data_IF_009298410151
#
_entry.id   IF_009298410151
#
_cell.length_a   1.000
_cell.length_b   1.000
_cell.length_c   1.000
_cell.angle_alpha   90.00
_cell.angle_beta   90.00
_cell.angle_gamma   90.00
#
_symmetry.space_group_name_H-M   'P 1'
#
loop_
_entity.id
_entity.type
_entity.pdbx_description
1 polymer ?
#
# COMPACT_ATOMS: atom_id res chain seq x y z
N UNK A 1 -23.30 29.11 9.02
CA UNK A 1 -23.27 27.99 7.68
C UNK A 1 -22.32 27.13 8.34
N UNK A 2 -22.35 25.70 9.02
CA UNK A 2 -21.18 24.74 9.11
C UNK A 2 -21.18 24.00 7.94
N UNK A 3 -19.98 24.01 8.00
CA UNK A 3 -18.97 23.25 7.02
C UNK A 3 -18.94 21.68 7.14
N UNK A 4 -19.79 21.05 6.25
CA UNK A 4 -20.27 19.57 6.26
C UNK A 4 -18.65 19.28 6.20
N UNK A 5 -18.13 18.14 7.22
CA UNK A 5 -17.41 17.80 7.00
C UNK A 5 -16.84 17.40 6.14
N UNK A 6 -15.46 17.77 4.93
CA UNK A 6 -15.44 16.94 3.94
C UNK A 6 -14.99 15.50 3.94
N UNK A 7 -15.61 14.81 3.35
CA UNK A 7 -15.93 13.41 3.20
C UNK A 7 -14.52 12.74 3.15
N UNK A 8 -14.27 11.85 3.74
CA UNK A 8 -12.34 11.27 3.71
C UNK A 8 -12.23 10.48 2.17
N UNK A 9 -11.18 10.98 1.42
CA UNK A 9 -10.36 10.14 0.15
C UNK A 9 -11.59 8.69 0.59
N UNK A 10 -11.75 7.64 -0.37
CA UNK A 10 -12.13 6.42 -0.41
C UNK A 10 -11.33 5.69 -1.48
N UNK A 11 -10.42 4.95 -0.59
CA UNK A 11 -9.42 3.48 -0.85
C UNK A 11 -10.43 2.26 -0.74
N UNK A 12 -10.40 1.50 -2.04
CA UNK A 12 -11.44 0.41 -2.10
C UNK A 12 -10.53 -0.49 -2.72
N UNK A 13 -9.82 -1.57 -1.77
CA UNK A 13 -9.19 -2.49 -2.05
C UNK A 13 -9.21 -3.85 -2.36
N UNK A 14 -9.26 -4.90 -3.39
CA UNK A 14 -8.69 -6.26 -3.48
C UNK A 14 -8.65 -6.68 -2.21
N UNK A 15 -9.20 -7.70 -2.29
CA UNK A 15 -7.96 -8.91 -0.97
C UNK A 15 -7.01 -9.95 -1.51
N UNK A 16 -7.73 -10.96 -2.36
CA UNK A 16 -6.52 -11.59 -3.37
C UNK A 16 -5.77 -10.89 -4.05
N UNK A 17 -4.75 -11.25 -3.88
CA UNK A 17 -3.49 -10.72 -5.09
C UNK A 17 -2.68 -9.57 -3.99
N UNK A 18 -3.66 -8.91 -3.69
CA UNK A 18 -3.19 -7.41 -3.25
C UNK A 18 -2.73 -7.53 -1.37
N UNK A 19 -3.84 -8.21 -0.87
CA UNK A 19 -3.58 -8.13 0.35
C UNK A 19 -2.90 -9.43 1.34
N UNK A 20 -3.67 -10.71 0.38
CA UNK A 20 -3.87 -12.28 0.91
C UNK A 20 -3.05 -12.82 -0.56
N UNK A 21 -2.23 -13.52 -0.44
CA UNK A 21 -1.71 -14.75 -0.94
C UNK A 21 -2.06 -15.77 -1.14
N UNK A 22 -1.92 -16.63 -2.22
CA UNK A 22 -2.74 -18.25 -1.57
C UNK A 22 -1.23 -19.26 -2.25
N UNK A 23 -0.63 -19.94 -1.24
CA UNK A 23 0.47 -20.90 -1.17
C UNK A 23 0.02 -21.38 -3.00
N UNK A 24 1.02 -21.67 -3.85
CA UNK A 24 0.53 -22.66 -4.82
C UNK A 24 0.13 -23.72 -4.68
N UNK A 25 -0.95 -24.34 -5.01
CA UNK A 25 -1.58 -25.52 -4.97
C UNK A 25 -0.65 -26.31 -5.91
N UNK A 26 0.06 -27.03 -4.57
CA UNK A 26 0.73 -28.71 -5.61
C UNK A 26 -0.41 -28.80 -6.88
N UNK A 27 0.30 -29.39 -8.19
CA UNK A 27 -0.76 -29.79 -9.41
C UNK A 27 -1.84 -30.97 -9.04
N UNK A 28 -1.57 -31.43 -8.16
CA UNK A 28 -2.63 -32.93 -7.78
C UNK A 28 -3.36 -32.66 -6.61
N UNK A 29 -3.40 -31.58 -6.41
CA UNK A 29 -4.38 -31.17 -5.25
C UNK A 29 -5.33 -29.99 -5.53
N UNK A 30 -5.19 -29.66 -6.96
CA UNK A 30 -5.84 -28.28 -7.66
C UNK A 30 -7.03 -28.82 -8.01
N UNK A 31 -7.61 -30.11 -7.79
CA UNK A 31 -8.73 -30.56 -8.23
C UNK A 31 -10.13 -30.47 -7.03
N UNK A 32 -9.59 -30.49 -5.98
CA UNK A 32 -10.83 -30.49 -4.66
C UNK A 32 -10.51 -29.60 -3.51
N UNK A 33 -9.41 -28.58 -3.80
CA UNK A 33 -9.69 -27.76 -2.42
C UNK A 33 -9.14 -26.10 -3.08
N UNK A 34 -9.12 -25.44 -3.76
CA UNK A 34 -8.97 -24.10 -4.48
C UNK A 34 -9.80 -22.91 -3.14
N UNK A 35 -10.80 -23.61 -2.52
CA UNK A 35 -11.37 -22.81 -1.53
C UNK A 35 -11.50 -23.05 0.21
N UNK A 36 -10.60 -23.87 0.77
CA UNK A 36 -9.93 -24.47 1.77
C UNK A 36 -9.25 -24.15 2.98
N UNK A 37 -8.07 -22.95 2.62
CA UNK A 37 -7.11 -22.17 3.11
C UNK A 37 -8.08 -21.18 3.55
N UNK A 38 -6.77 -20.46 4.22
CA UNK A 38 -7.19 -19.15 4.67
C UNK A 38 -6.30 -18.43 3.70
N UNK A 39 -5.61 -18.64 2.90
CA UNK A 39 -4.42 -17.79 2.56
C UNK A 39 -3.20 -17.51 3.83
N UNK A 40 -2.56 -16.72 3.21
CA UNK A 40 -1.37 -15.84 3.87
C UNK A 40 -1.59 -13.77 3.03
N UNK A 41 -1.48 -13.38 4.76
CA UNK A 41 -1.54 -11.52 4.99
C UNK A 41 0.26 -11.58 3.91
N UNK A 42 0.26 -10.62 3.11
CA UNK A 42 1.34 -10.17 2.62
C UNK A 42 1.72 -8.75 3.20
N UNK A 43 2.63 -9.06 4.29
CA UNK A 43 2.73 -8.07 5.09
C UNK A 43 3.40 -6.77 5.00
N UNK A 44 3.77 -6.54 4.06
CA UNK A 44 4.17 -4.98 3.55
C UNK A 44 3.10 -4.47 2.71
N UNK A 45 2.03 -4.92 2.71
CA UNK A 45 0.96 -5.17 1.74
C UNK A 45 -0.60 -3.92 3.13
N UNK A 46 -0.07 -5.10 3.94
CA UNK A 46 -0.81 -4.69 4.72
C UNK A 46 -0.27 -3.16 5.67
N UNK A 47 1.01 -3.46 5.42
CA UNK A 47 1.81 -2.14 6.27
C UNK A 47 1.35 -0.65 5.29
N UNK A 48 1.51 -0.67 4.18
CA UNK A 48 0.61 0.27 3.16
C UNK A 48 -0.88 0.98 3.71
N UNK A 49 -1.69 -0.59 4.02
CA UNK A 49 -2.87 -0.10 3.58
C UNK A 49 -3.32 0.67 5.68
N UNK A 50 -2.10 -0.19 6.26
CA UNK A 50 -2.09 1.27 8.15
C UNK A 50 -1.90 2.13 7.67
N UNK A 51 -0.69 2.64 6.52
CA UNK A 51 -0.15 4.14 6.02
C UNK A 51 -1.71 4.72 6.02
N UNK A 52 -1.92 3.97 4.72
CA UNK A 52 -3.13 4.86 3.92
C UNK A 52 -4.21 4.90 4.79
N UNK A 53 -4.71 4.47 5.70
CA UNK A 53 -5.76 4.38 6.56
C UNK A 53 -5.96 5.59 7.50
N UNK A 54 -4.63 6.55 7.78
CA UNK A 54 -4.65 7.86 8.55
C UNK A 54 -4.83 9.14 7.53
N UNK A 55 -5.10 8.62 6.52
CA UNK A 55 -5.04 9.88 5.29
C UNK A 55 -6.34 9.82 4.65
N UNK A 56 -7.35 8.33 4.49
CA UNK A 56 -8.19 8.14 3.92
C UNK A 56 -8.99 6.99 4.91
N UNK A 57 -10.61 7.57 4.28
CA UNK A 57 -11.32 5.88 4.69
C UNK A 57 -11.15 4.64 3.99
N UNK A 58 -10.83 3.15 4.60
CA UNK A 58 -10.60 1.89 3.76
C UNK A 58 -11.08 1.09 3.80
N UNK A 59 -12.25 0.57 2.31
CA UNK A 59 -13.01 -0.23 2.39
C UNK A 59 -12.31 -2.18 1.68
N UNK A 60 -13.13 -2.68 1.71
CA UNK A 60 -12.39 -3.98 1.30
C UNK A 60 -13.76 -4.27 0.11
N UNK A 61 -13.05 -4.71 -1.12
CA UNK A 61 -14.24 -5.24 -2.04
C UNK A 61 -13.52 -6.40 -2.46
N UNK A 62 -14.15 -7.53 -2.26
CA UNK A 62 -13.65 -8.80 -2.59
C UNK A 62 -14.37 -10.07 -3.12
N UNK A 63 -14.09 -10.29 -4.30
CA UNK A 63 -15.21 -11.82 -5.05
C UNK A 63 -15.15 -12.81 -3.96
N UNK A 64 -16.05 -13.16 -3.05
CA UNK A 64 -15.78 -13.94 -1.93
C UNK A 64 -16.78 -14.12 -1.47
N UNK A 65 -16.82 -15.77 -0.78
CA UNK A 65 -17.55 -16.73 0.10
C UNK A 65 -18.72 -15.58 1.22
N UNK A 66 -18.96 -16.50 1.28
CA UNK A 66 -20.24 -15.83 2.93
C UNK A 66 -19.16 -16.20 3.93
N UNK A 67 -18.04 -17.22 3.68
CA UNK A 67 -16.78 -17.45 4.78
C UNK A 67 -15.72 -16.07 4.93
N UNK A 68 -15.64 -14.72 4.01
CA UNK A 68 -14.72 -13.91 4.41
C UNK A 68 -14.30 -13.55 5.35
N UNK A 69 -16.06 -13.16 6.17
CA UNK A 69 -15.50 -12.77 7.43
C UNK A 69 -14.99 -13.11 8.20
N UNK A 70 -15.33 -14.69 8.32
CA UNK A 70 -14.24 -15.25 9.44
C UNK A 70 -12.90 -15.63 8.72
N UNK A 71 -12.61 -15.61 7.83
CA UNK A 71 -11.70 -16.15 7.20
C UNK A 71 -10.65 -14.19 7.69
N UNK A 72 -11.13 -13.58 7.59
CA UNK A 72 -10.79 -12.29 7.77
C UNK A 72 -10.42 -12.31 9.31
N UNK A 73 -11.19 -12.63 10.39
CA UNK A 73 -10.70 -12.86 11.70
C UNK A 73 -9.43 -13.94 11.85
N UNK A 74 -9.73 -15.23 11.11
CA UNK A 74 -8.54 -15.86 11.54
C UNK A 74 -6.98 -15.15 10.76
N UNK A 75 -7.35 -14.44 9.95
CA UNK A 75 -5.97 -13.65 9.08
C UNK A 75 -5.63 -12.09 10.50
N UNK A 76 -6.76 -11.87 11.07
CA UNK A 76 -6.20 -10.58 12.04
C UNK A 76 -6.51 -9.30 11.32
N UNK A 77 -7.32 -9.42 10.23
CA UNK A 77 -7.71 -8.52 9.22
C UNK A 77 -8.92 -8.01 9.07
N UNK A 78 -9.84 -8.12 10.31
CA UNK A 78 -11.23 -7.76 10.59
C UNK A 78 -11.30 -6.45 11.17
N UNK A 79 -10.17 -5.92 11.71
CA UNK A 79 -10.06 -4.41 12.04
C UNK A 79 -9.14 -3.45 11.18
N UNK A 80 -8.40 -4.03 10.28
CA UNK A 80 -8.06 -3.61 9.23
C UNK A 80 -9.13 -2.33 8.26
N UNK A 81 -10.08 -2.82 8.08
CA UNK A 81 -11.02 -1.93 6.92
C UNK A 81 -12.21 -1.57 7.76
N UNK A 82 -12.83 -0.09 7.15
CA UNK A 82 -13.21 0.68 7.84
C UNK A 82 -14.79 0.17 7.34
N UNK A 83 -14.96 -0.73 5.96
CA UNK A 83 -15.96 -1.27 5.58
C UNK A 83 -15.42 -2.59 4.54
N UNK A 84 -16.25 -3.59 4.68
CA UNK A 84 -16.23 -4.90 4.09
C UNK A 84 -17.79 -5.16 2.87
N UNK A 85 -16.78 -5.13 1.52
CA UNK A 85 -17.99 -6.04 0.95
C UNK A 85 -17.48 -6.60 0.07
N UNK A 86 -18.49 -7.44 -0.25
CA UNK A 86 -18.29 -8.97 -0.63
C UNK A 86 -19.22 -9.32 -1.63
N UNK A 87 -19.18 -10.14 -2.38
CA UNK A 87 -20.36 -10.61 -3.86
C UNK A 87 -20.72 -11.54 -3.29
N UNK A 88 -20.47 -12.82 -2.68
CA UNK A 88 -21.44 -13.57 -1.86
C UNK A 88 -22.83 -12.32 -1.42
N UNK A 89 -22.59 -11.22 -0.64
CA UNK A 89 -23.91 -10.67 0.09
C UNK A 89 -23.95 -9.77 -0.70
N UNK A 90 -23.19 -9.22 -1.64
CA UNK A 90 -24.09 -8.14 -2.59
C UNK A 90 -24.62 -8.81 -3.84
N UNK A 91 -24.69 -9.45 -3.83
CA UNK A 91 -25.48 -10.34 -5.44
C UNK A 91 -24.66 -10.09 -6.79
N UNK A 92 -23.70 -9.29 -6.80
CA UNK A 92 -22.64 -9.11 -8.24
C UNK A 92 -20.94 -9.20 -7.78
N UNK A 93 -20.68 -9.35 -8.81
CA UNK A 93 -19.34 -9.89 -8.70
C UNK A 93 -18.31 -8.84 -9.42
N UNK A 94 -17.05 -8.62 -9.23
CA UNK A 94 -16.22 -8.25 -10.49
C UNK A 94 -15.95 -8.93 -11.86
N UNK A 95 -16.33 -8.29 -12.61
CA UNK A 95 -16.18 -6.87 -12.83
C UNK A 95 -17.21 -6.15 -13.12
N UNK A 96 -18.82 -6.54 -12.94
CA UNK A 96 -19.47 -6.12 -13.15
C UNK A 96 -19.63 -4.23 -12.31
N UNK A 97 -20.09 -3.34 -13.68
CA UNK A 97 -19.91 -1.86 -13.23
C UNK A 97 -21.06 -1.90 -12.22
N UNK A 98 -21.94 -2.38 -11.67
CA UNK A 98 -23.04 -2.47 -10.87
C UNK A 98 -22.76 -2.37 -9.48
N UNK A 99 -21.58 -3.45 -9.55
CA UNK A 99 -21.09 -3.73 -7.87
C UNK A 99 -20.19 -2.36 -7.58
N UNK A 100 -19.67 -1.59 -8.08
CA UNK A 100 -18.61 -0.36 -8.34
C UNK A 100 -19.63 0.33 -7.40
N UNK A 101 -20.56 0.61 -8.34
CA UNK A 101 -21.64 1.73 -8.61
C UNK A 101 -22.34 1.71 -7.05
N UNK A 102 -22.63 0.25 -6.25
CA UNK A 102 -23.57 0.03 -5.51
C UNK A 102 -22.46 0.34 -4.25
N UNK A 103 -21.49 0.05 -4.41
CA UNK A 103 -20.49 0.10 -2.94
C UNK A 103 -20.48 1.67 -3.09
N UNK A 104 -20.07 2.45 -3.63
CA UNK A 104 -20.14 3.81 -3.87
C UNK A 104 -21.60 4.20 -3.31
N UNK A 105 -22.58 3.88 -3.76
CA UNK A 105 -23.53 4.36 -3.13
C UNK A 105 -24.19 4.40 -1.43
N UNK A 106 -24.11 2.82 -1.36
CA UNK A 106 -23.81 2.46 0.10
C UNK A 106 -22.64 3.58 1.46
N UNK A 107 -21.27 3.68 0.61
CA UNK A 107 -20.66 4.15 1.24
C UNK A 107 -20.94 6.28 1.44
N UNK A 108 -21.74 6.64 0.15
CA UNK A 108 -22.09 7.97 -0.08
C UNK A 108 -21.08 8.38 -0.75
N UNK A 109 -20.54 8.04 -1.63
CA UNK A 109 -19.49 8.55 -2.00
C UNK A 109 -19.70 8.51 -3.23
N UNK A 110 -19.19 10.00 -4.46
CA UNK A 110 -19.22 10.01 -5.68
C UNK A 110 -17.97 9.14 -6.52
N UNK A 111 -17.30 8.91 -5.62
CA UNK A 111 -15.46 8.56 -6.36
C UNK A 111 -15.02 7.96 -5.37
N UNK A 112 -13.66 7.06 -5.76
CA UNK A 112 -12.49 6.50 -5.26
C UNK A 112 -11.45 6.20 -5.85
N UNK A 113 -10.57 5.37 -5.16
CA UNK A 113 -9.09 4.84 -5.53
C UNK A 113 -10.20 3.10 -5.36
N UNK A 114 -9.44 2.78 -6.55
CA UNK A 114 -9.61 1.19 -6.45
C UNK A 114 -8.33 0.47 -6.89
N UNK A 115 -7.39 -0.40 -6.29
CA UNK A 115 -6.52 -1.38 -5.94
C UNK A 115 -6.68 -2.63 -6.42
N UNK A 116 -6.89 -3.30 -7.69
CA UNK A 116 -6.91 -4.56 -7.58
C UNK A 116 -5.63 -5.33 -8.45
N UNK A 117 -4.97 -6.57 -8.35
CA UNK A 117 -4.14 -7.19 -8.94
C UNK A 117 -4.65 -7.69 -10.29
N UNK A 118 -6.37 -7.81 -10.67
CA UNK A 118 -6.44 -8.30 -12.16
C UNK A 118 -7.06 -6.78 -13.15
N UNK A 119 -6.09 -6.92 -13.99
CA UNK A 119 -6.32 -5.45 -14.97
C UNK A 119 -7.68 -5.64 -15.04
N UNK A 120 -8.81 -6.39 -16.00
CA UNK A 120 -10.00 -6.11 -15.97
C UNK A 120 -10.81 -5.31 -15.23
N UNK A 121 -10.48 -5.46 -13.31
CA UNK A 121 -11.66 -5.26 -12.92
C UNK A 121 -11.00 -3.77 -12.73
N UNK A 122 -9.78 -3.32 -12.80
CA UNK A 122 -9.56 -2.28 -12.77
C UNK A 122 -9.93 -1.12 -13.61
N UNK A 123 -9.97 -1.79 -14.90
CA UNK A 123 -10.70 -1.17 -16.05
C UNK A 123 -12.05 -0.94 -15.87
N UNK A 124 -12.59 -1.96 -15.28
CA UNK A 124 -14.46 -1.67 -15.00
C UNK A 124 -14.92 -0.70 -14.03
N UNK A 125 -14.32 -0.57 -12.89
CA UNK A 125 -14.13 0.08 -11.89
C UNK A 125 -14.06 1.85 -12.47
N UNK A 126 -12.87 1.58 -13.40
CA UNK A 126 -12.93 3.22 -14.29
C UNK A 126 -14.13 3.65 -14.35
N UNK A 127 -14.49 2.94 -15.73
CA UNK A 127 -15.18 2.67 -16.38
C UNK A 127 -16.85 2.92 -15.83
N UNK A 128 -16.66 2.65 -14.05
CA UNK A 128 -17.95 3.12 -12.95
C UNK A 128 -17.90 4.10 -12.48
N UNK A 129 -16.74 5.00 -12.55
CA UNK A 129 -16.59 6.42 -12.23
C UNK A 129 -15.60 5.91 -10.78
N UNK A 130 -14.72 5.26 -10.81
CA UNK A 130 -13.47 4.97 -9.64
C UNK A 130 -12.60 5.38 -10.64
N UNK A 131 -11.35 5.78 -9.73
CA UNK A 131 -9.77 6.04 -10.20
C UNK A 131 -9.56 4.57 -10.18
N UNK A 132 -9.66 3.59 -11.26
CA UNK A 132 -9.50 2.41 -11.05
C UNK A 132 -7.72 1.46 -11.72
N UNK A 133 -6.97 0.85 -10.68
CA UNK A 133 -5.77 1.02 -10.46
C UNK A 133 -4.85 -0.17 -10.55
N UNK A 134 -4.46 -0.57 -11.71
CA UNK A 134 -3.82 -2.64 -11.44
C UNK A 134 -2.82 -2.65 -10.71
N UNK A 135 -2.80 -3.34 -10.42
CA UNK A 135 -1.77 -3.52 -9.09
C UNK A 135 -1.14 -4.74 -8.81
N UNK A 136 -0.46 -5.37 -9.57
CA UNK A 136 -0.08 -7.00 -9.64
C UNK A 136 1.02 -7.24 -8.64
N UNK A 137 1.30 -6.44 -7.60
CA UNK A 137 2.08 -6.60 -6.63
C UNK A 137 2.26 -5.55 -5.72
N UNK A 138 2.65 -5.83 -4.05
CA UNK A 138 3.33 -5.01 -3.63
C UNK A 138 3.89 -3.55 -4.01
N UNK A 139 4.78 -3.43 -5.16
CA UNK A 139 5.62 -2.13 -5.37
C UNK A 139 4.59 -1.58 -6.22
N UNK A 140 3.42 -1.40 -6.93
CA UNK A 140 2.30 -1.29 -7.79
C UNK A 140 1.43 -0.25 -6.97
N UNK A 141 1.15 -1.59 -5.94
CA UNK A 141 0.34 -0.66 -4.84
C UNK A 141 0.86 0.45 -4.31
N UNK A 142 2.15 0.37 -3.46
CA UNK A 142 2.92 0.97 -3.04
C UNK A 142 3.07 2.53 -4.10
N UNK A 143 3.29 2.61 -5.33
CA UNK A 143 3.43 3.48 -6.28
C UNK A 143 1.95 4.27 -6.59
N UNK A 144 0.81 3.28 -6.72
CA UNK A 144 -0.76 3.71 -6.67
C UNK A 144 -0.76 4.47 -5.46
N UNK A 145 -0.56 4.11 -4.33
CA UNK A 145 -1.20 5.18 -3.05
C UNK A 145 -0.37 6.41 -2.84
N UNK A 146 0.96 6.63 -2.90
CA UNK A 146 1.73 7.12 -2.92
C UNK A 146 2.15 8.42 -4.12
N UNK A 147 1.75 8.35 -5.23
CA UNK A 147 1.67 9.10 -6.47
C UNK A 147 -0.23 9.79 -5.57
N UNK A 148 -1.19 9.06 -5.36
CA UNK A 148 -2.51 9.81 -4.78
C UNK A 148 -2.10 10.31 -3.38
N UNK A 149 -0.88 10.24 -3.14
CA UNK A 149 -0.89 11.30 -1.71
C UNK A 149 -1.55 10.52 -0.25
N UNK A 150 -1.77 9.46 -0.74
CA UNK A 150 -2.48 8.49 0.35
C UNK A 150 -1.59 7.40 1.12
N UNK A 151 -0.05 7.53 1.10
CA UNK A 151 0.61 6.99 1.81
C UNK A 151 2.18 8.70 2.17
N UNK A 152 2.71 8.42 3.00
CA UNK A 152 3.95 9.62 2.93
C UNK A 152 4.75 9.70 1.83
N UNK A 153 4.87 10.70 0.90
CA UNK A 153 6.01 11.38 0.18
C UNK A 153 7.55 10.41 0.86
N UNK A 154 7.93 10.52 1.29
CA UNK A 154 9.32 10.84 1.92
C UNK A 154 9.82 9.44 2.42
N UNK A 155 11.10 8.93 1.98
CA UNK A 155 11.90 7.48 2.37
C UNK A 155 12.87 8.83 3.38
N UNK A 156 13.10 7.47 4.11
CA UNK A 156 14.58 7.78 5.39
C UNK A 156 15.52 6.82 4.51
N UNK A 157 16.75 7.51 3.90
CA UNK A 157 17.76 6.24 3.69
C UNK A 157 18.56 6.55 5.17
N UNK A 158 18.87 5.23 5.92
CA UNK A 158 19.68 5.71 7.39
C UNK A 158 20.40 4.65 7.03
N UNK A 159 21.99 5.59 7.38
CA UNK A 159 23.14 4.79 6.73
C UNK A 159 23.79 4.74 8.52
N UNK A 160 25.27 4.19 8.64
CA UNK A 160 25.65 4.06 9.51
C UNK A 160 27.04 5.16 9.63
N UNK A 161 27.33 5.57 8.58
CA UNK A 161 28.12 6.66 8.61
C UNK A 161 28.32 8.11 7.87
N UNK A 162 28.73 8.88 8.52
CA UNK A 162 28.32 10.18 8.25
C UNK A 162 28.68 10.25 6.95
N UNK A 163 29.86 10.42 6.35
CA UNK A 163 30.62 10.91 5.32
C UNK A 163 30.02 10.17 4.07
N UNK A 164 29.87 9.00 4.38
CA UNK A 164 28.75 7.92 3.19
C UNK A 164 28.05 8.98 3.26
N UNK A 165 26.82 9.20 4.78
CA UNK A 165 25.49 9.86 3.99
C UNK A 165 25.74 10.92 3.59
N UNK A 166 26.66 11.97 3.78
CA UNK A 166 26.55 13.27 2.95
C UNK A 166 27.61 12.51 1.51
N UNK A 167 28.11 12.00 1.00
CA UNK A 167 28.44 12.01 -0.47
C UNK A 167 27.11 10.92 -1.44
N UNK A 168 26.28 10.04 -0.46
CA UNK A 168 25.38 9.63 -1.44
C UNK A 168 24.00 10.72 -1.27
N UNK A 169 23.99 11.43 -0.62
CA UNK A 169 23.22 12.89 -0.57
C UNK A 169 23.33 13.28 -1.53
N UNK A 170 24.47 13.83 -1.39
CA UNK A 170 25.15 14.35 -3.01
C UNK A 170 25.06 13.93 -4.36
N UNK A 171 25.33 12.40 -4.42
CA UNK A 171 25.04 12.05 -5.45
C UNK A 171 23.48 11.97 -5.76
N UNK A 172 22.24 11.67 -5.01
CA UNK A 172 21.16 11.56 -5.24
C UNK A 172 20.44 12.65 -5.73
N UNK A 173 21.34 14.11 -5.05
CA UNK A 173 20.67 15.54 -5.42
C UNK A 173 21.32 15.57 -6.92
N UNK A 174 22.28 15.08 -7.47
CA UNK A 174 22.85 14.66 -8.95
C UNK A 174 22.09 14.47 -9.55
N UNK A 175 21.66 13.49 -9.12
CA UNK A 175 21.04 12.30 -9.83
C UNK A 175 19.42 12.90 -10.06
N UNK A 176 18.82 13.87 -9.44
CA UNK A 176 17.58 14.80 -9.78
C UNK A 176 16.65 14.03 -8.24
N UNK A 177 17.08 13.49 -7.33
CA UNK A 177 16.09 12.67 -5.85
C UNK A 177 16.35 14.52 -5.10
N UNK A 178 15.03 14.75 -4.59
CA UNK A 178 15.85 16.00 -3.22
C UNK A 178 14.05 15.55 -2.18
N UNK A 179 14.94 16.19 -0.88
CA UNK A 179 15.56 17.39 -0.83
C UNK A 179 17.36 17.06 -0.47
N UNK A 180 17.34 15.65 -0.62
CA UNK A 180 18.63 14.86 0.02
C UNK A 180 18.66 15.40 1.42
N UNK A 181 18.13 16.02 2.33
CA UNK A 181 18.57 16.20 3.81
C UNK A 181 19.31 15.54 4.54
N UNK A 182 20.75 15.77 5.00
CA UNK A 182 20.98 14.74 6.05
C UNK A 182 20.78 15.43 7.12
N UNK A 183 21.04 14.24 8.31
CA UNK A 183 20.52 14.66 9.71
C UNK A 183 20.68 13.29 10.37
N UNK A 184 21.47 14.15 11.25
CA UNK A 184 21.53 12.59 12.65
C UNK A 184 20.28 12.71 13.44
N UNK A 185 19.65 11.15 13.85
CA UNK A 185 19.12 10.37 14.05
C UNK A 185 19.11 10.00 15.15
N UNK A 186 18.49 9.84 16.52
CA UNK A 186 19.05 8.88 17.76
C UNK A 186 17.83 7.94 17.91
N UNK A 187 17.57 7.36 16.82
CA UNK A 187 17.07 6.16 16.60
C UNK A 187 17.22 5.29 18.46
N UNK A 188 15.97 5.31 19.54
CA UNK A 188 16.13 5.09 20.54
C UNK A 188 16.55 3.51 20.89
N UNK A 189 17.62 3.46 21.08
CA UNK A 189 17.96 2.02 21.13
C UNK A 189 19.67 1.85 21.51
N UNK A 190 20.11 1.53 22.74
CA UNK A 190 21.45 0.67 23.33
C UNK A 190 22.22 2.25 23.69
N UNK A 191 23.16 1.87 24.98
CA UNK A 191 23.77 3.22 26.01
C UNK A 191 24.69 3.50 25.52
N UNK A 192 25.00 3.07 24.32
CA UNK A 192 26.72 3.62 24.18
C UNK A 192 26.22 4.82 22.35
N UNK A 193 26.76 5.60 23.16
CA UNK A 193 26.79 7.15 22.47
C UNK A 193 27.44 7.60 21.59
N UNK A 194 28.10 6.50 20.83
CA UNK A 194 29.15 6.24 19.40
C UNK A 194 28.42 5.27 18.15
N UNK A 195 27.36 4.85 18.34
CA UNK A 195 26.50 4.53 16.93
C UNK A 195 25.32 5.57 16.88
N UNK A 196 25.70 6.16 16.16
CA UNK A 196 24.67 7.63 15.64
C UNK A 196 24.39 6.76 13.78
N UNK A 197 22.62 7.18 13.87
CA UNK A 197 22.86 6.30 12.46
C UNK A 197 22.43 7.80 12.17
N UNK A 198 22.76 7.91 10.10
CA UNK A 198 22.87 9.78 9.64
C UNK A 198 21.45 9.29 8.81
N UNK A 199 20.71 9.93 8.44
CA UNK A 199 19.43 9.89 7.73
C UNK A 199 20.07 10.93 6.62
N UNK A 200 19.46 10.31 5.66
CA UNK A 200 19.02 10.98 4.18
C UNK A 200 17.67 11.10 3.77
N UNK A 201 17.10 12.12 4.10
CA UNK A 201 15.80 12.31 3.75
C UNK A 201 15.34 12.42 2.52
N UNK A 202 14.67 11.73 1.71
CA UNK A 202 14.24 12.03 0.12
C UNK A 202 12.38 11.89 0.53
N UNK A 203 12.39 13.03 -0.66
CA UNK A 203 10.65 13.33 -0.56
C UNK A 203 10.21 13.11 -2.07
N UNK A 204 11.07 13.52 -3.21
CA UNK A 204 10.67 13.70 -4.59
C UNK A 204 12.01 12.62 -5.27
N UNK A 205 11.46 12.15 -6.37
CA UNK A 205 12.61 11.23 -6.86
C UNK A 205 12.76 12.04 -8.32
N UNK A 206 13.86 11.34 -9.24
CA UNK A 206 14.18 12.27 -10.67
C UNK A 206 12.56 12.68 -12.05
N UNK A 207 11.71 11.61 -11.52
CA UNK A 207 10.62 11.56 -12.73
C UNK A 207 9.85 12.64 -11.96
N UNK A 208 10.05 13.25 -10.56
CA UNK A 208 8.51 14.12 -10.27
C UNK A 208 7.66 13.24 -9.51
N UNK A 209 7.91 11.71 -9.09
CA UNK A 209 6.96 11.49 -8.50
C UNK A 209 7.27 11.57 -7.17
N UNK A 210 6.63 10.76 -6.03
CA UNK A 210 7.19 11.20 -4.68
C UNK A 210 8.36 9.68 -4.55
N UNK A 211 9.35 9.54 -3.25
CA UNK A 211 10.28 9.16 -3.55
C UNK A 211 9.67 7.69 -2.91
N UNK A 212 8.64 7.76 -2.24
CA UNK A 212 8.13 6.79 -1.62
C UNK A 212 7.10 5.51 -2.96
N UNK A 213 7.14 6.15 -4.01
CA UNK A 213 6.68 5.46 -4.92
C UNK A 213 7.95 4.61 -5.56
N UNK A 214 8.88 4.39 -5.35
CA UNK A 214 10.48 4.31 -6.17
C UNK A 214 11.08 3.43 -4.64
N UNK A 215 10.76 2.75 -3.51
CA UNK A 215 11.18 2.38 -2.19
C UNK A 215 11.95 1.12 -2.35
N UNK A 216 11.52 0.11 -3.62
CA UNK A 216 12.47 -1.45 -3.79
C UNK A 216 13.96 -0.41 -4.33
N UNK A 217 13.85 0.79 -5.35
CA UNK A 217 15.64 0.85 -5.46
C UNK A 217 16.28 1.87 -4.50
N UNK A 218 15.23 2.09 -3.53
CA UNK A 218 16.09 3.05 -2.43
C UNK A 218 15.68 2.08 -0.96
N UNK A 219 15.57 0.64 -1.09
CA UNK A 219 15.69 -0.42 0.09
C UNK A 219 17.11 -0.95 -0.89
N UNK A 220 17.11 -1.29 -2.01
CA UNK A 220 18.36 -2.05 -2.66
C UNK A 220 19.53 -0.89 -2.45
N UNK A 221 19.47 0.42 -2.69
CA UNK A 221 20.26 1.31 -2.28
C UNK A 221 20.57 1.35 -0.82
N UNK A 222 19.72 1.45 -0.04
CA UNK A 222 20.33 1.38 1.19
C UNK A 222 21.47 0.05 1.39
N UNK A 223 20.89 -0.87 1.49
CA UNK A 223 21.64 -2.17 1.75
C UNK A 223 23.18 -2.31 1.02
N UNK A 224 23.31 -1.24 0.28
CA UNK A 224 24.76 -1.35 -0.83
C UNK A 224 25.46 -0.30 0.28
N UNK A 225 25.02 0.68 0.96
CA UNK A 225 25.37 1.13 2.20
C UNK A 225 25.49 1.09 3.55
N UNK A 226 25.39 -0.57 3.70
CA UNK A 226 24.67 -1.42 5.08
C UNK A 226 24.21 -0.50 5.98
N UNK A 227 22.78 0.01 5.24
CA UNK A 227 21.69 0.70 5.80
C UNK A 227 20.44 0.36 5.70
N UNK A 228 19.53 1.07 5.82
CA UNK A 228 17.74 0.24 5.45
C UNK A 228 17.23 1.84 5.55
N UNK A 229 15.77 1.38 4.75
CA UNK A 229 14.68 2.28 4.74
C UNK A 229 14.11 3.29 5.94
N UNK A 230 13.39 3.85 6.35
CA UNK A 230 12.76 4.33 7.27
C UNK A 230 11.38 5.26 6.42
N UNK A 231 10.13 5.03 7.43
CA UNK A 231 9.23 5.92 7.01
C UNK A 231 9.13 7.05 8.02
N UNK A 232 8.61 8.51 7.14
CA UNK A 232 8.88 9.65 7.87
C UNK A 232 7.37 9.51 8.69
#
# INVERSE_FOLDING_TARGET
MERTPALKPLLLLDLDGVLRSWLPTPPHIAEVEGWAGTGEVIPEALALVRLARRRCFVALLSDATTRLEDDLALLGLDTEFDAVFHSARLGLAKPDPALYRRVLDELGCSTGVFCDDTEENAVAATAAGLDGVHVPDTAALRKALAVRGLVPATVLLVLPDRDEAEELAAELLEAGWGPCAVHRDMLAGEDDAEDVDWVVELTTAPDGLPASAHRAELDELAERHDGFTGDH
#
